data_IF_234123571431
#
_entry.id   IF_234123571431
#
_cell.length_a   1.000
_cell.length_b   1.000
_cell.length_c   1.000
_cell.angle_alpha   90.00
_cell.angle_beta   90.00
_cell.angle_gamma   90.00
#
_symmetry.space_group_name_H-M   'P 1'
#
loop_
_entity.id
_entity.type
_entity.pdbx_description
1 polymer ?
#
# COMPACT_ATOMS: atom_id res chain seq x y z
N UNK A 1 -25.91 -17.31 19.42
CA UNK A 1 -26.12 -16.22 19.66
C UNK A 1 -25.59 -15.25 19.63
N UNK A 2 -25.15 -14.97 20.73
CA UNK A 2 -24.15 -13.88 21.22
C UNK A 2 -22.74 -13.80 20.74
N UNK A 3 -22.30 -15.50 21.00
CA UNK A 3 -20.73 -14.98 19.90
C UNK A 3 -20.45 -14.58 18.66
N UNK A 4 -21.90 -14.15 17.64
CA UNK A 4 -21.90 -13.94 16.39
C UNK A 4 -22.04 -12.59 16.63
N UNK A 5 -22.55 -11.71 17.16
CA UNK A 5 -23.03 -10.25 17.37
C UNK A 5 -21.84 -9.84 17.96
N UNK A 6 -20.90 -10.65 19.34
CA UNK A 6 -19.57 -9.96 19.34
C UNK A 6 -18.69 -10.41 18.25
N UNK A 7 -18.40 -11.33 17.58
CA UNK A 7 -17.95 -11.00 16.00
C UNK A 7 -18.04 -9.68 15.28
N UNK A 8 -19.45 -9.71 15.16
CA UNK A 8 -20.07 -8.20 14.03
C UNK A 8 -19.49 -7.05 14.75
N UNK A 9 -19.28 -7.12 15.89
CA UNK A 9 -19.20 -5.87 16.96
C UNK A 9 -17.51 -5.54 17.03
N UNK A 10 -16.56 -6.77 17.20
CA UNK A 10 -15.21 -6.40 17.13
C UNK A 10 -14.29 -6.83 15.99
N UNK A 11 -15.22 -7.39 15.39
CA UNK A 11 -14.44 -7.43 13.76
C UNK A 11 -14.07 -8.46 13.63
N UNK A 12 -14.20 -9.78 12.64
CA UNK A 12 -13.51 -11.08 11.82
C UNK A 12 -11.59 -10.99 12.27
N UNK A 13 -11.33 -11.75 11.94
CA UNK A 13 -9.37 -11.80 11.75
C UNK A 13 -9.55 -11.19 10.42
N UNK A 14 -10.39 -11.46 9.28
CA UNK A 14 -9.89 -10.97 8.07
C UNK A 14 -10.38 -9.37 8.16
N UNK A 15 -11.19 -8.63 9.24
CA UNK A 15 -11.70 -7.33 8.96
C UNK A 15 -10.81 -6.39 9.12
N UNK A 16 -9.41 -7.21 10.36
CA UNK A 16 -8.50 -6.65 10.95
C UNK A 16 -7.36 -6.83 9.90
N UNK A 17 -6.86 -7.18 8.97
CA UNK A 17 -6.66 -8.01 7.88
C UNK A 17 -6.23 -6.72 6.84
N UNK A 18 -7.79 -6.48 6.31
CA UNK A 18 -8.16 -5.66 5.23
C UNK A 18 -7.97 -3.91 6.53
N UNK A 19 -8.02 -3.61 7.62
CA UNK A 19 -7.34 -2.53 8.40
C UNK A 19 -6.09 -2.72 8.35
N UNK A 20 -5.29 -3.26 8.28
CA UNK A 20 -3.54 -2.89 8.59
C UNK A 20 -3.72 -3.22 6.77
N UNK A 21 -4.01 -3.64 6.17
CA UNK A 21 -3.83 -3.35 4.65
C UNK A 21 -4.26 -2.01 3.66
N UNK A 22 -5.50 -1.41 4.60
CA UNK A 22 -5.70 -0.43 4.29
C UNK A 22 -4.80 1.02 4.43
N UNK A 23 -4.07 1.11 5.35
CA UNK A 23 -2.81 1.75 6.00
C UNK A 23 -2.15 1.65 4.66
N UNK A 24 -1.59 0.60 4.16
CA UNK A 24 -0.40 0.35 3.39
C UNK A 24 -1.14 1.33 2.06
N UNK A 25 -2.25 1.01 1.57
CA UNK A 25 -2.90 1.18 0.46
C UNK A 25 -3.14 2.28 0.56
N UNK A 26 -3.00 3.53 1.68
CA UNK A 26 -3.19 4.96 1.48
C UNK A 26 -2.44 5.50 1.28
N UNK A 27 -0.79 4.65 2.13
CA UNK A 27 0.12 5.26 1.51
C UNK A 27 0.59 5.16 0.34
N UNK A 28 0.41 4.43 -0.11
CA UNK A 28 0.65 3.77 -1.95
C UNK A 28 -0.42 4.55 -2.97
N UNK A 29 -1.39 5.31 -2.13
CA UNK A 29 -2.36 5.92 -2.97
C UNK A 29 -1.75 7.23 -3.09
N UNK A 30 -1.71 7.95 -1.79
CA UNK A 30 -0.54 9.16 -1.96
C UNK A 30 0.41 9.21 -3.02
N UNK A 31 0.51 8.27 -3.51
CA UNK A 31 2.09 8.69 -4.38
C UNK A 31 1.03 8.69 -5.95
N UNK A 32 -0.32 8.32 -5.80
CA UNK A 32 -0.96 8.24 -7.54
C UNK A 32 -0.96 9.72 -8.55
N UNK A 33 -0.95 10.87 -7.76
CA UNK A 33 -1.06 12.15 -8.63
C UNK A 33 0.77 11.93 -8.72
N UNK A 34 1.46 11.81 -8.03
CA UNK A 34 2.89 12.07 -8.65
C UNK A 34 3.38 10.58 -10.33
N UNK A 35 3.12 9.80 -9.93
CA UNK A 35 3.23 9.08 -11.00
C UNK A 35 1.99 8.94 -12.06
N UNK A 36 0.74 9.34 -11.96
CA UNK A 36 0.09 9.72 -13.03
C UNK A 36 0.52 11.60 -13.80
N UNK A 37 1.54 11.97 -13.30
CA UNK A 37 2.20 13.33 -13.92
C UNK A 37 3.12 12.73 -14.79
N UNK A 38 3.54 11.76 -14.97
CA UNK A 38 5.45 10.65 -15.69
C UNK A 38 4.43 10.88 -17.17
N UNK A 39 5.58 10.77 -17.79
CA UNK A 39 5.24 10.52 -19.10
C UNK A 39 5.91 9.51 -18.87
N UNK A 40 5.95 8.45 -20.28
CA UNK A 40 6.23 6.92 -20.24
C UNK A 40 7.64 6.65 -20.02
N UNK A 41 8.10 8.06 -20.63
CA UNK A 41 9.88 7.59 -20.67
C UNK A 41 10.36 8.19 -19.46
N UNK A 42 9.52 9.00 -18.41
CA UNK A 42 9.62 9.57 -17.23
C UNK A 42 9.55 8.26 -15.91
N UNK A 43 8.61 7.59 -16.54
CA UNK A 43 7.87 6.39 -15.57
C UNK A 43 8.85 4.97 -15.83
N UNK A 44 9.02 5.02 -17.10
CA UNK A 44 10.54 3.95 -17.57
C UNK A 44 11.69 3.99 -16.49
N UNK A 45 12.29 5.43 -16.32
CA UNK A 45 13.18 6.26 -15.50
C UNK A 45 13.29 6.00 -14.21
N UNK A 46 12.04 5.94 -13.61
CA UNK A 46 11.59 4.61 -11.96
C UNK A 46 12.73 3.47 -12.09
N UNK A 47 12.55 2.73 -12.88
CA UNK A 47 12.95 1.74 -12.49
C UNK A 47 14.18 1.33 -12.34
N UNK A 48 15.49 2.12 -13.22
CA UNK A 48 16.84 1.98 -12.69
C UNK A 48 16.77 2.94 -11.78
N UNK A 49 15.94 3.99 -11.17
CA UNK A 49 16.18 4.57 -10.01
C UNK A 49 16.12 3.80 -8.70
N UNK A 50 15.14 2.67 -8.89
CA UNK A 50 14.88 2.47 -7.64
C UNK A 50 15.89 0.81 -7.61
N UNK A 51 16.37 0.38 -8.54
CA UNK A 51 17.61 -0.44 -8.47
C UNK A 51 18.79 0.07 -7.99
N UNK A 52 19.32 1.49 -8.18
CA UNK A 52 20.56 2.77 -7.83
C UNK A 52 20.11 2.70 -6.28
N UNK A 53 18.80 2.95 -5.87
CA UNK A 53 18.87 3.12 -4.75
C UNK A 53 18.52 2.22 -3.92
N UNK A 54 18.34 0.58 -4.00
CA UNK A 54 18.29 -0.74 -3.57
C UNK A 54 20.11 -0.81 -3.27
N UNK A 55 20.73 -0.97 -4.69
CA UNK A 55 21.80 -0.67 -4.60
C UNK A 55 22.77 0.34 -2.97
N UNK A 56 22.72 1.33 -2.87
CA UNK A 56 22.76 2.27 -2.31
C UNK A 56 22.43 1.84 -0.60
N UNK A 57 21.93 0.60 -0.78
CA UNK A 57 21.48 0.31 0.86
C UNK A 57 20.15 0.59 1.50
N UNK A 58 18.90 0.89 0.57
CA UNK A 58 17.95 1.41 1.03
C UNK A 58 16.89 0.46 1.43
N UNK A 59 16.77 -0.02 2.78
CA UNK A 59 15.77 -1.16 2.99
C UNK A 59 13.88 -1.07 3.52
#
# INVERSE_FOLDING_TARGET
MLNAILKKIVGTKNDRELKRLSILLNEVNRFETEMMSLSDTQLKEKTPYFKQKLAGGLT
#
